data_IF_060245952438
#
_entry.id   IF_060245952438
#
_cell.length_a   1.000
_cell.length_b   1.000
_cell.length_c   1.000
_cell.angle_alpha   90.00
_cell.angle_beta   90.00
_cell.angle_gamma   90.00
#
_symmetry.space_group_name_H-M   'P 1'
#
loop_
_entity.id
_entity.type
_entity.pdbx_description
1 polymer ?
#
# COMPACT_ATOMS: atom_id res chain seq x y z
N UNK A 1 -65.67 -22.71 -53.43
CA UNK A 1 -64.99 -21.07 -53.00
C UNK A 1 -65.48 -21.43 -51.66
N UNK A 2 -64.87 -21.60 -50.79
CA UNK A 2 -63.40 -20.24 -50.37
C UNK A 2 -62.78 -21.05 -49.71
N UNK A 3 -61.37 -21.38 -50.22
CA UNK A 3 -59.88 -21.80 -49.05
C UNK A 3 -59.37 -21.21 -48.70
N UNK A 4 -59.21 -21.76 -47.28
CA UNK A 4 -58.57 -20.47 -46.37
C UNK A 4 -56.96 -20.93 -46.39
N UNK A 5 -56.49 -20.19 -47.20
CA UNK A 5 -54.63 -20.40 -47.02
C UNK A 5 -53.79 -20.02 -45.72
N UNK A 6 -53.57 -20.79 -45.19
CA UNK A 6 -52.68 -20.55 -43.99
C UNK A 6 -51.26 -19.90 -44.02
N UNK A 7 -51.53 -19.00 -43.49
CA UNK A 7 -49.95 -17.98 -43.04
C UNK A 7 -48.78 -18.95 -42.17
N UNK A 8 -47.67 -19.49 -43.01
CA UNK A 8 -46.59 -19.55 -42.67
C UNK A 8 -45.74 -18.39 -41.93
N UNK A 9 -46.19 -18.02 -41.10
CA UNK A 9 -45.48 -16.89 -39.92
C UNK A 9 -44.72 -17.52 -39.10
N UNK A 10 -43.46 -17.81 -39.05
CA UNK A 10 -42.70 -18.20 -38.02
C UNK A 10 -42.50 -17.17 -36.84
N UNK A 11 -43.46 -17.36 -36.01
CA UNK A 11 -42.83 -16.16 -34.71
C UNK A 11 -41.97 -17.10 -33.95
N UNK A 12 -40.93 -16.14 -33.34
CA UNK A 12 -39.66 -16.59 -33.04
C UNK A 12 -39.84 -16.18 -31.49
N UNK A 13 -40.72 -16.91 -30.32
CA UNK A 13 -41.05 -16.52 -28.96
C UNK A 13 -39.50 -16.47 -28.78
N UNK A 14 -38.15 -15.47 -28.81
CA UNK A 14 -37.25 -15.10 -27.79
C UNK A 14 -37.77 -15.35 -26.32
N UNK A 15 -37.26 -16.52 -25.75
CA UNK A 15 -37.29 -16.24 -23.85
C UNK A 15 -35.91 -15.30 -23.76
N UNK A 16 -36.26 -14.15 -23.56
CA UNK A 16 -35.28 -13.25 -22.75
C UNK A 16 -35.60 -13.65 -21.19
N UNK A 17 -34.64 -15.15 -21.16
CA UNK A 17 -34.32 -15.67 -19.85
C UNK A 17 -33.75 -14.57 -19.10
N UNK A 18 -34.40 -14.10 -17.85
CA UNK A 18 -33.24 -13.02 -17.37
C UNK A 18 -31.93 -14.19 -16.77
N UNK A 19 -31.16 -13.48 -17.06
CA UNK A 19 -29.95 -14.14 -16.65
C UNK A 19 -29.59 -13.40 -15.14
N UNK A 20 -30.29 -14.33 -13.99
CA UNK A 20 -30.32 -14.26 -12.42
C UNK A 20 -28.63 -14.68 -12.38
N UNK A 21 -28.03 -13.32 -12.00
CA UNK A 21 -26.39 -13.73 -11.78
C UNK A 21 -26.70 -14.08 -10.37
N UNK A 22 -26.68 -15.11 -10.26
CA UNK A 22 -26.62 -15.79 -8.98
C UNK A 22 -25.00 -15.38 -8.04
N UNK A 23 -24.99 -14.90 -7.43
CA UNK A 23 -23.61 -14.51 -6.92
C UNK A 23 -23.31 -15.80 -6.32
N UNK A 24 -23.03 -16.68 -6.54
CA UNK A 24 -22.63 -17.56 -6.10
C UNK A 24 -21.28 -17.19 -4.85
N UNK A 25 -21.63 -17.56 -3.11
CA UNK A 25 -20.64 -16.78 -2.60
C UNK A 25 -19.48 -17.23 -2.65
N UNK A 26 -18.47 -17.12 -2.94
CA UNK A 26 -17.17 -17.90 -4.01
C UNK A 26 -16.83 -18.36 -2.27
N UNK A 27 -16.14 -19.37 -1.78
CA UNK A 27 -15.95 -19.32 -0.85
C UNK A 27 -14.39 -18.96 -1.18
N UNK A 28 -13.78 -18.47 -0.69
CA UNK A 28 -12.31 -17.91 -0.44
C UNK A 28 -11.38 -19.36 -0.67
N UNK A 29 -10.52 -19.15 -1.88
CA UNK A 29 -9.66 -20.54 -1.78
C UNK A 29 -8.63 -21.04 -1.11
N UNK A 30 -8.27 -19.11 -0.39
CA UNK A 30 -7.14 -19.33 0.31
C UNK A 30 -7.25 -20.48 1.49
N UNK A 31 -6.47 -21.15 2.57
CA UNK A 31 -6.51 -21.50 3.56
C UNK A 31 -4.76 -21.49 4.14
N UNK A 32 -4.80 -20.51 5.34
CA UNK A 32 -3.87 -20.61 5.82
C UNK A 32 -3.30 -22.08 6.83
N UNK A 33 -2.46 -22.56 6.60
CA UNK A 33 -2.07 -23.99 7.08
C UNK A 33 -1.28 -23.93 8.76
N UNK A 34 -0.14 -22.67 8.20
CA UNK A 34 0.70 -21.92 9.77
C UNK A 34 1.24 -20.69 9.08
N UNK A 35 1.60 -19.57 10.59
CA UNK A 35 2.17 -18.72 10.10
C UNK A 35 3.02 -18.78 11.61
N UNK A 36 4.21 -18.17 11.45
CA UNK A 36 5.59 -18.11 11.77
C UNK A 36 6.17 -16.63 12.49
N UNK A 37 5.70 -16.27 13.64
CA UNK A 37 6.35 -14.69 14.25
C UNK A 37 7.79 -15.07 14.19
N UNK A 38 8.84 -14.30 13.52
CA UNK A 38 10.11 -14.06 13.32
C UNK A 38 10.86 -13.18 14.71
N UNK A 39 10.21 -12.56 14.99
CA UNK A 39 10.78 -11.53 15.91
C UNK A 39 10.74 -10.10 15.83
N UNK A 40 11.65 -9.46 16.06
CA UNK A 40 11.74 -8.11 16.11
C UNK A 40 12.64 -7.55 15.07
N UNK A 41 12.17 -6.43 13.82
CA UNK A 41 12.85 -5.46 13.17
C UNK A 41 14.11 -5.07 13.93
N UNK A 42 15.63 -4.86 13.79
CA UNK A 42 16.77 -4.17 14.24
C UNK A 42 17.29 -3.97 13.09
N UNK A 43 18.01 -3.04 13.58
CA UNK A 43 18.87 -2.15 12.80
C UNK A 43 20.62 -3.28 13.20
N UNK A 44 21.20 -3.63 11.82
CA UNK A 44 22.58 -4.25 12.17
C UNK A 44 23.60 -3.40 12.74
N UNK A 45 23.62 -1.93 11.90
CA UNK A 45 24.47 -0.96 12.31
C UNK A 45 24.02 0.12 12.68
N UNK A 46 23.15 0.65 13.30
CA UNK A 46 22.31 1.42 14.24
C UNK A 46 22.04 0.76 15.69
N UNK A 47 22.37 1.27 16.61
CA UNK A 47 21.54 1.12 18.08
C UNK A 47 20.29 1.51 17.91
N UNK A 48 19.65 0.77 18.52
CA UNK A 48 17.91 1.03 19.00
C UNK A 48 17.07 2.32 18.48
N UNK A 49 16.98 1.52 17.03
CA UNK A 49 16.24 2.31 15.95
C UNK A 49 14.93 1.87 16.45
N UNK A 50 14.12 2.76 16.12
CA UNK A 50 12.13 2.33 16.04
C UNK A 50 12.16 2.90 15.19
N UNK A 51 10.59 2.67 14.39
CA UNK A 51 10.43 2.89 13.28
C UNK A 51 8.93 2.87 13.34
N UNK A 52 8.48 3.70 12.51
CA UNK A 52 6.75 3.86 12.42
C UNK A 52 6.41 3.12 10.89
N UNK A 53 5.40 2.23 10.70
CA UNK A 53 4.84 1.74 9.40
C UNK A 53 6.00 0.75 8.71
N UNK A 54 6.31 0.35 7.45
CA UNK A 54 6.93 -0.75 6.96
C UNK A 54 6.53 -1.13 5.61
N UNK A 55 7.85 -0.98 4.18
CA UNK A 55 7.11 -1.28 3.16
C UNK A 55 7.78 -2.02 2.75
N UNK A 56 8.36 -3.35 2.06
CA UNK A 56 9.39 -3.56 1.70
C UNK A 56 9.46 -3.52 -0.48
N UNK A 57 10.36 -3.59 -0.81
CA UNK A 57 10.61 -3.38 -2.20
C UNK A 57 11.43 -3.54 -2.90
N UNK A 58 11.33 -3.73 -4.15
CA UNK A 58 13.00 -4.33 -5.00
C UNK A 58 13.05 -2.91 -5.84
N UNK A 59 14.43 -2.74 -5.88
CA UNK A 59 14.81 -1.81 -7.26
C UNK A 59 16.12 -2.72 -8.02
N UNK A 60 15.91 -2.98 -8.72
CA UNK A 60 16.66 -3.64 -9.76
C UNK A 60 17.00 -5.25 -8.84
N UNK A 61 17.92 -5.58 -8.41
CA UNK A 61 18.99 -6.36 -7.77
C UNK A 61 18.04 -6.53 -6.02
N UNK A 62 18.59 -4.98 -5.68
CA UNK A 62 18.33 -4.93 -4.49
C UNK A 62 16.88 -5.32 -3.66
N UNK A 63 17.07 -5.14 -2.31
CA UNK A 63 15.71 -5.54 -1.49
C UNK A 63 16.09 -4.42 -0.22
N UNK A 64 14.85 -3.95 -0.53
CA UNK A 64 14.98 -2.27 -0.14
C UNK A 64 13.68 -2.32 0.92
N UNK A 65 13.45 -2.01 2.32
CA UNK A 65 12.48 -1.26 3.23
C UNK A 65 11.92 -0.34 3.40
N UNK A 66 10.74 0.39 3.32
CA UNK A 66 11.15 1.75 3.69
C UNK A 66 9.91 2.04 4.85
N UNK A 67 10.78 2.75 5.42
CA UNK A 67 9.84 3.17 6.96
C UNK A 67 9.45 4.72 7.09
N UNK A 68 7.97 4.65 7.58
CA UNK A 68 7.75 6.62 7.90
C UNK A 68 8.81 7.23 8.96
N UNK A 69 8.29 7.33 10.16
CA UNK A 69 9.00 8.00 11.26
C UNK A 69 10.29 6.60 11.97
N UNK A 70 11.23 7.44 11.83
CA UNK A 70 12.51 7.06 12.31
C UNK A 70 13.09 7.41 13.23
N UNK A 71 13.36 7.07 14.22
CA UNK A 71 14.34 7.54 15.45
C UNK A 71 15.42 6.53 16.16
N UNK A 72 15.91 7.14 17.23
CA UNK A 72 16.85 6.57 17.54
C UNK A 72 16.71 6.65 19.16
N UNK A 73 16.80 5.91 20.06
CA UNK A 73 16.88 6.22 21.97
C UNK A 73 17.89 5.83 22.15
N UNK A 74 18.38 5.85 23.24
CA UNK A 74 19.82 5.50 24.39
C UNK A 74 19.22 4.48 25.41
N UNK A 75 18.19 4.17 25.55
CA UNK A 75 17.69 3.52 26.68
C UNK A 75 16.30 2.70 26.06
N UNK A 76 16.50 2.23 24.78
CA UNK A 76 14.95 1.54 24.61
C UNK A 76 13.92 2.29 24.63
N UNK A 77 12.32 2.03 23.96
CA UNK A 77 11.56 2.96 23.80
C UNK A 77 11.07 3.86 24.54
N UNK A 78 12.00 3.80 25.99
CA UNK A 78 11.58 4.48 27.24
C UNK A 78 12.33 5.90 27.82
N UNK A 79 13.87 5.59 26.85
CA UNK A 79 14.68 6.84 27.18
C UNK A 79 14.53 7.84 26.00
N UNK A 80 15.37 8.66 27.08
CA UNK A 80 15.59 10.24 25.32
C UNK A 80 15.65 9.49 24.47
N UNK A 81 15.04 10.20 23.25
CA UNK A 81 14.52 10.01 21.81
C UNK A 81 15.70 10.83 21.13
N UNK A 82 16.45 11.06 19.70
CA UNK A 82 16.96 11.53 19.40
C UNK A 82 16.85 11.50 17.96
N UNK A 83 17.43 12.55 17.21
CA UNK A 83 16.81 12.35 15.64
C UNK A 83 15.79 12.18 15.14
N UNK A 84 15.12 12.77 13.93
CA UNK A 84 14.04 12.41 13.94
C UNK A 84 13.98 12.23 11.79
N UNK A 85 13.90 11.46 10.94
CA UNK A 85 13.47 11.49 9.97
C UNK A 85 11.60 10.82 9.80
N UNK A 86 11.13 11.59 8.74
CA UNK A 86 9.84 11.14 8.15
C UNK A 86 9.69 9.72 7.63
N UNK A 87 10.56 9.59 6.53
CA UNK A 87 11.03 8.79 5.96
C UNK A 87 12.01 8.23 5.93
N UNK A 88 12.73 6.73 5.88
CA UNK A 88 13.85 6.22 5.89
C UNK A 88 13.96 4.96 4.97
N UNK A 89 15.46 4.67 4.43
CA UNK A 89 15.66 3.43 3.37
C UNK A 89 16.39 2.70 4.12
N UNK A 90 16.20 1.37 4.29
CA UNK A 90 16.74 0.57 4.92
C UNK A 90 17.53 -0.82 3.31
N UNK A 91 18.23 -1.36 3.25
CA UNK A 91 18.37 -2.88 2.72
C UNK A 91 18.72 -3.71 3.67
N UNK A 92 17.71 -4.70 3.20
CA UNK A 92 17.16 -5.85 3.36
C UNK A 92 18.59 -6.86 3.34
N UNK A 93 18.88 -7.55 4.64
CA UNK A 93 19.92 -8.43 5.22
C UNK A 93 19.62 -9.86 4.64
N UNK A 94 20.27 -10.39 4.70
CA UNK A 94 19.94 -12.18 4.40
C UNK A 94 19.15 -12.63 5.71
N UNK A 95 18.80 -11.87 6.66
CA UNK A 95 18.25 -12.02 8.29
C UNK A 95 17.15 -11.31 7.80
N UNK A 96 15.73 -11.53 7.61
CA UNK A 96 14.63 -11.01 8.06
C UNK A 96 14.16 -10.01 8.67
N UNK A 97 14.80 -10.06 10.08
CA UNK A 97 14.15 -9.38 11.26
C UNK A 97 15.66 -8.55 11.20
N UNK A 98 16.78 -8.47 10.32
CA UNK A 98 17.80 -7.71 10.28
C UNK A 98 18.03 -6.95 9.30
N UNK A 99 18.18 -5.22 9.14
CA UNK A 99 18.06 -4.32 8.28
C UNK A 99 19.36 -3.71 8.62
N UNK A 100 19.88 -3.03 7.15
CA UNK A 100 21.21 -2.39 7.29
C UNK A 100 20.61 -1.08 6.99
N UNK A 101 20.49 -0.10 7.98
CA UNK A 101 20.47 1.15 8.12
C UNK A 101 21.51 2.04 6.87
N UNK A 102 20.88 3.10 6.26
CA UNK A 102 21.79 4.02 5.50
C UNK A 102 21.86 5.61 6.26
N UNK A 103 23.43 5.80 6.12
CA UNK A 103 23.57 6.78 6.82
C UNK A 103 25.28 6.77 7.49
N UNK A 104 25.66 7.56 8.86
CA UNK A 104 26.84 7.54 9.29
C UNK A 104 26.42 6.79 10.71
N UNK A 105 26.41 5.37 10.96
CA UNK A 105 26.28 4.68 12.65
C UNK A 105 27.42 5.31 13.44
N UNK A 106 26.64 5.67 14.58
CA UNK A 106 27.23 6.38 15.62
C UNK A 106 26.23 6.21 16.88
N UNK A 107 27.03 6.28 18.21
CA UNK A 107 26.15 6.65 19.23
C UNK A 107 25.70 7.87 19.17
N UNK A 108 24.40 8.44 19.48
CA UNK A 108 23.28 9.36 18.84
C UNK A 108 23.16 9.65 17.95
N UNK A 109 23.46 8.88 16.79
CA UNK A 109 22.99 9.38 15.57
C UNK A 109 22.40 8.45 15.10
N UNK A 110 21.20 9.18 14.31
CA UNK A 110 19.82 8.66 13.79
C UNK A 110 20.38 8.47 12.40
N UNK A 111 19.58 7.35 11.50
CA UNK A 111 19.23 6.78 9.94
C UNK A 111 18.85 7.96 9.28
N UNK A 112 19.59 8.33 7.85
CA UNK A 112 19.38 9.12 7.00
C UNK A 112 17.89 9.42 6.85
N UNK A 113 17.19 10.19 6.63
CA UNK A 113 16.17 10.69 5.71
C UNK A 113 16.23 10.64 4.45
N UNK A 114 15.58 10.08 3.77
CA UNK A 114 15.83 9.90 2.06
C UNK A 114 15.21 10.93 1.29
N UNK A 115 13.68 11.09 1.11
CA UNK A 115 13.37 12.34 0.74
C UNK A 115 12.86 13.71 1.37
N UNK A 116 13.90 14.49 0.79
CA UNK A 116 13.32 16.10 1.78
C UNK A 116 12.00 16.44 1.27
N UNK A 117 11.31 17.38 2.19
CA UNK A 117 9.97 18.27 1.69
C UNK A 117 10.18 19.04 0.56
N UNK A 118 9.44 18.79 -0.70
CA UNK A 118 9.13 20.06 -1.14
C UNK A 118 8.38 21.00 -0.94
N UNK A 119 7.87 21.32 0.44
CA UNK A 119 7.49 22.19 0.99
C UNK A 119 7.56 22.67 1.98
N UNK A 120 7.36 23.85 2.77
CA UNK A 120 7.84 23.89 4.06
C UNK A 120 7.08 23.61 4.96
N UNK A 121 7.26 23.23 6.07
CA UNK A 121 7.17 22.54 7.73
C UNK A 121 6.16 21.16 7.43
N UNK A 122 6.07 20.44 6.08
CA UNK A 122 5.59 19.51 5.56
C UNK A 122 6.43 17.95 5.92
N UNK A 123 6.02 16.88 6.14
CA UNK A 123 7.19 15.59 6.00
C UNK A 123 6.18 14.80 5.12
N UNK A 124 7.28 14.51 3.88
CA UNK A 124 7.01 13.15 3.35
C UNK A 124 7.50 11.64 3.88
N UNK A 125 6.11 11.15 3.48
CA UNK A 125 5.70 9.51 3.77
C UNK A 125 5.75 9.23 2.17
N UNK A 126 6.28 7.83 2.13
CA UNK A 126 6.57 7.46 1.30
C UNK A 126 5.84 5.74 0.93
N UNK A 127 5.22 4.99 0.15
CA UNK A 127 4.82 4.01 -0.44
C UNK A 127 6.16 2.76 -0.95
N UNK A 128 5.40 2.18 -1.07
CA UNK A 128 6.74 1.09 -2.03
C UNK A 128 7.07 1.47 -3.29
N UNK A 129 8.48 0.78 -3.77
CA UNK A 129 8.81 1.13 -4.76
C UNK A 129 8.55 0.43 -5.69
N UNK A 130 7.73 0.82 -6.93
CA UNK A 130 8.13 0.25 -7.95
C UNK A 130 9.93 0.24 -9.02
N UNK A 131 10.46 -0.54 -9.24
CA UNK A 131 11.73 -0.22 -9.80
C UNK A 131 11.32 -0.73 -11.29
N UNK A 132 12.02 0.91 -11.85
CA UNK A 132 11.79 1.41 -13.26
C UNK A 132 13.55 0.92 -14.30
N UNK A 133 14.43 0.35 -13.71
CA UNK A 133 15.68 -0.14 -13.63
C UNK A 133 16.39 -0.82 -12.85
N UNK A 134 17.83 -0.79 -12.97
CA UNK A 134 18.63 -2.09 -12.00
C UNK A 134 18.93 -1.17 -11.16
N UNK A 135 18.77 0.00 -10.61
CA UNK A 135 18.99 1.09 -9.56
C UNK A 135 18.02 2.18 -9.55
N UNK A 136 17.19 2.40 -9.95
CA UNK A 136 16.05 3.43 -10.15
C UNK A 136 14.59 3.03 -10.06
N UNK A 137 13.77 3.43 -8.87
CA UNK A 137 12.22 2.87 -8.88
C UNK A 137 11.84 4.29 -8.61
N UNK A 138 10.17 4.17 -8.49
CA UNK A 138 9.20 5.07 -8.47
C UNK A 138 8.74 4.65 -6.88
N UNK A 139 8.35 5.72 -6.16
CA UNK A 139 7.50 5.86 -4.61
C UNK A 139 6.34 6.34 -5.10
N UNK A 140 5.28 6.89 -4.49
CA UNK A 140 4.38 7.69 -4.32
C UNK A 140 4.62 8.09 -2.78
N UNK A 141 4.30 9.28 -2.65
CA UNK A 141 4.62 10.33 -1.31
C UNK A 141 3.27 11.19 -1.27
N UNK A 142 3.04 11.32 0.33
CA UNK A 142 2.14 12.18 0.34
C UNK A 142 2.52 13.04 1.73
N UNK A 143 2.36 14.25 1.87
CA UNK A 143 3.00 15.32 2.63
C UNK A 143 2.36 16.02 3.60
N UNK A 144 2.43 15.11 5.00
CA UNK A 144 1.69 15.41 6.26
C UNK A 144 1.89 16.90 6.51
N UNK A 145 1.46 17.87 6.82
CA UNK A 145 1.19 19.25 7.17
C UNK A 145 1.69 19.10 8.80
N UNK A 146 1.89 20.14 9.55
CA UNK A 146 1.76 20.37 10.74
C UNK A 146 0.76 20.00 11.81
N UNK A 147 0.79 19.36 12.95
CA UNK A 147 -0.06 19.40 13.98
C UNK A 147 -0.89 20.43 13.91
N UNK A 148 -2.02 19.97 14.18
CA UNK A 148 -2.85 20.95 14.53
C UNK A 148 -4.08 20.74 15.39
N UNK A 149 -4.72 21.06 16.32
CA UNK A 149 -5.51 21.04 17.53
C UNK A 149 -6.71 19.91 16.92
N UNK A 150 -6.96 19.98 16.09
CA UNK A 150 -8.01 19.39 14.96
C UNK A 150 -7.00 17.63 14.74
N UNK A 151 -5.86 18.04 14.35
CA UNK A 151 -4.95 16.86 13.85
C UNK A 151 -3.67 16.54 14.73
N UNK A 152 -3.34 16.10 15.61
CA UNK A 152 -2.38 16.42 16.49
C UNK A 152 -1.05 15.21 15.55
N UNK A 153 -1.51 14.48 14.28
CA UNK A 153 -0.22 13.88 13.59
C UNK A 153 0.24 14.64 12.25
N UNK A 154 -1.12 15.82 12.00
CA UNK A 154 -0.97 16.61 10.68
C UNK A 154 -1.89 15.64 9.63
N UNK A 155 -1.99 16.66 8.57
CA UNK A 155 -3.19 15.75 7.98
C UNK A 155 -2.49 16.29 6.41
N UNK A 156 -2.62 15.39 5.48
CA UNK A 156 -2.14 15.44 4.50
C UNK A 156 -2.87 16.54 3.31
N UNK A 157 -1.43 17.10 3.00
CA UNK A 157 -1.99 18.44 2.48
C UNK A 157 -1.79 18.49 0.75
N UNK A 158 -0.86 17.33 0.43
CA UNK A 158 -1.12 16.73 -0.84
C UNK A 158 0.21 15.88 -1.14
N UNK A 159 -0.14 15.03 -2.41
CA UNK A 159 0.75 13.88 -2.76
C UNK A 159 1.08 14.04 -3.90
N UNK A 160 2.29 12.95 -4.50
CA UNK A 160 3.12 12.90 -5.81
C UNK A 160 3.73 12.13 -5.71
N UNK A 161 4.69 11.85 -6.27
CA UNK A 161 5.77 10.75 -6.93
C UNK A 161 6.99 11.19 -6.41
N UNK A 162 7.84 9.93 -6.33
CA UNK A 162 9.37 10.52 -6.33
C UNK A 162 10.19 9.12 -6.84
N UNK A 163 10.79 9.76 -6.99
CA UNK A 163 12.05 9.55 -8.21
C UNK A 163 13.08 8.81 -7.27
N UNK A 164 13.36 7.76 -7.02
CA UNK A 164 14.84 6.98 -5.85
C UNK A 164 15.97 6.42 -6.80
N UNK A 165 17.25 6.62 -6.45
CA UNK A 165 18.15 5.85 -7.20
C UNK A 165 19.03 5.48 -6.27
N UNK A 166 19.17 4.12 -6.07
CA UNK A 166 19.96 3.25 -5.21
C UNK A 166 21.55 3.51 -5.56
N UNK A 167 22.61 3.53 -4.90
CA UNK A 167 23.69 4.27 -4.98
C UNK A 167 24.48 2.94 -4.65
N UNK A 168 24.05 1.99 -4.25
CA UNK A 168 24.98 1.05 -3.42
C UNK A 168 25.47 1.30 -2.19
N UNK A 169 25.48 0.11 -1.10
CA UNK A 169 26.48 -0.29 -0.55
C UNK A 169 25.67 0.58 0.69
N UNK A 170 26.65 1.74 1.80
CA UNK A 170 26.08 2.66 2.64
C UNK A 170 25.88 4.14 2.30
N UNK A 171 26.34 4.21 1.42
CA UNK A 171 26.05 5.45 0.22
C UNK A 171 24.23 6.27 0.06
N UNK A 172 24.23 7.26 0.29
CA UNK A 172 22.73 7.78 0.74
C UNK A 172 21.90 7.52 -0.94
N UNK A 173 20.92 7.19 -0.97
CA UNK A 173 20.10 7.04 -2.22
C UNK A 173 19.80 8.54 -2.55
N UNK A 174 19.80 8.95 -3.67
CA UNK A 174 18.89 10.17 -4.34
C UNK A 174 17.80 9.79 -4.22
N UNK A 175 16.63 11.12 -3.60
CA UNK A 175 15.26 10.93 -4.37
C UNK A 175 14.60 12.19 -4.61
N UNK A 176 14.40 12.22 -5.54
CA UNK A 176 13.39 13.39 -6.34
C UNK A 176 12.19 13.69 -6.49
N UNK A 177 11.75 14.31 -5.63
CA UNK A 177 10.45 14.35 -5.23
C UNK A 177 9.45 15.05 -6.65
N UNK A 178 8.36 15.32 -7.07
CA UNK A 178 7.75 15.40 -8.24
C UNK A 178 7.13 16.97 -7.53
N UNK A 179 6.23 18.47 -8.13
CA UNK A 179 5.44 18.87 -7.73
C UNK A 179 4.48 18.34 -6.97
N UNK A 180 3.69 18.76 -6.65
CA UNK A 180 2.67 17.79 -5.62
C UNK A 180 1.58 17.81 -7.34
N UNK A 181 0.98 16.59 -6.97
CA UNK A 181 0.44 15.68 -8.43
C UNK A 181 -1.41 15.73 -7.92
N UNK A 182 -1.12 15.76 -6.89
CA UNK A 182 -3.04 15.81 -6.05
C UNK A 182 -2.84 16.49 -4.80
N UNK A 183 -4.02 16.90 -4.53
CA UNK A 183 -4.00 17.65 -3.24
C UNK A 183 -5.06 16.91 -2.17
N UNK A 184 -5.77 17.46 -0.99
CA UNK A 184 -6.51 16.94 -0.02
C UNK A 184 -8.15 16.34 -0.72
N UNK A 185 -7.98 16.99 -1.71
CA UNK A 185 -9.39 16.84 -2.00
C UNK A 185 -9.68 15.38 -2.61
N UNK A 186 -8.64 14.70 -2.64
CA UNK A 186 -8.43 13.27 -3.22
C UNK A 186 -7.93 12.34 -2.70
N UNK A 187 -8.39 10.79 -2.91
CA UNK A 187 -7.56 10.10 -1.85
C UNK A 187 -5.49 10.08 -2.43
N UNK A 188 -5.48 9.63 -0.92
CA UNK A 188 -3.96 9.78 -0.73
C UNK A 188 -3.77 8.29 -1.63
N UNK A 189 -3.31 8.61 -3.04
CA UNK A 189 -2.55 8.13 -4.16
C UNK A 189 -1.81 7.08 -2.95
N UNK A 190 -1.06 6.28 -2.89
CA UNK A 190 -0.25 4.88 -2.22
C UNK A 190 -0.31 4.76 -1.06
N UNK A 191 -1.24 5.31 -0.51
CA UNK A 191 -0.98 5.15 1.27
C UNK A 191 -1.58 3.81 1.74
N UNK A 192 -2.62 3.24 1.21
CA UNK A 192 -3.17 1.70 1.29
C UNK A 192 -2.32 0.86 0.18
N UNK A 193 -1.56 0.81 -0.84
CA UNK A 193 -0.57 -0.04 -1.38
C UNK A 193 -0.22 0.54 -2.42
N UNK A 194 0.87 0.14 -3.26
CA UNK A 194 1.22 -0.02 -4.60
C UNK A 194 1.51 -1.17 -5.09
N UNK A 195 1.19 -1.83 -6.44
CA UNK A 195 1.85 -2.94 -7.03
C UNK A 195 1.59 -2.84 -8.43
N UNK A 196 2.64 -3.65 -9.03
CA UNK A 196 3.15 -3.86 -10.35
C UNK A 196 3.68 -4.82 -10.30
N UNK A 197 2.71 -6.20 -11.61
CA UNK A 197 2.93 -7.50 -11.56
C UNK A 197 4.58 -7.71 -11.82
N UNK A 198 5.42 -6.38 -12.01
CA UNK A 198 7.00 -6.67 -12.50
C UNK A 198 7.99 -5.79 -11.82
N UNK A 199 7.74 -6.36 -10.68
CA UNK A 199 9.04 -6.04 -9.26
C UNK A 199 9.92 -6.62 -9.45
N UNK A 200 9.89 -7.48 -10.63
CA UNK A 200 11.50 -7.89 -11.13
C UNK A 200 11.04 -8.16 -12.80
N UNK A 201 10.24 -8.41 -13.80
CA UNK A 201 10.30 -8.62 -15.08
C UNK A 201 9.33 -7.10 -16.20
N UNK A 202 9.11 -6.48 -16.21
CA UNK A 202 8.98 -5.47 -17.20
C UNK A 202 7.30 -4.71 -17.13
N UNK A 203 6.57 -4.37 -18.19
CA UNK A 203 5.42 -3.85 -17.63
C UNK A 203 4.12 -4.83 -16.94
N UNK A 204 3.42 -4.39 -16.45
CA UNK A 204 2.19 -5.27 -15.52
C UNK A 204 1.98 -5.96 -16.48
N UNK A 205 0.50 -7.31 -16.21
CA UNK A 205 -0.31 -8.17 -17.09
C UNK A 205 -1.09 -7.14 -18.46
N UNK A 206 -1.45 -6.18 -18.38
CA UNK A 206 -1.72 -5.03 -19.15
C UNK A 206 -1.13 -3.59 -18.99
N UNK A 207 0.02 -3.97 -18.74
CA UNK A 207 1.12 -2.45 -18.44
C UNK A 207 0.58 -1.33 -17.84
N UNK A 208 -0.11 -1.49 -16.66
CA UNK A 208 -0.09 -0.96 -15.78
C UNK A 208 1.01 -0.88 -14.37
N UNK A 209 0.50 0.10 -13.52
CA UNK A 209 1.16 0.05 -11.92
C UNK A 209 -0.38 0.56 -11.31
N UNK A 210 -0.65 0.01 -10.29
CA UNK A 210 -2.13 0.10 -9.58
C UNK A 210 -1.35 0.94 -8.34
N UNK A 211 -2.52 1.72 -7.48
CA UNK A 211 -2.03 2.33 -6.77
C UNK A 211 -2.91 3.04 -6.04
N UNK A 212 -3.81 2.40 -4.60
CA UNK A 212 -4.73 2.16 -4.05
C UNK A 212 -4.57 3.42 -3.08
N UNK A 213 -5.41 4.37 -2.57
CA UNK A 213 -5.74 5.18 -1.83
C UNK A 213 -6.81 5.46 -1.30
N UNK A 214 -6.47 6.10 0.74
CA UNK A 214 -7.55 6.36 1.48
C UNK A 214 -8.02 7.24 1.32
N UNK A 215 -8.85 8.17 2.55
CA UNK A 215 -9.06 9.62 3.17
C UNK A 215 -8.24 9.85 3.59
N UNK A 216 -7.65 11.41 3.64
CA UNK A 216 -6.93 12.11 4.49
C UNK A 216 -7.42 12.15 5.79
N UNK A 217 -7.18 12.41 6.84
CA UNK A 217 -7.81 12.72 7.95
C UNK A 217 -8.86 13.60 8.40
N UNK A 218 -8.30 14.01 7.50
CA UNK A 218 -9.49 16.02 7.64
C UNK A 218 -10.72 15.63 6.72
N UNK A 219 -10.70 14.48 5.84
CA UNK A 219 -11.59 14.23 4.80
C UNK A 219 -12.69 14.08 5.16
N UNK A 220 -13.97 14.88 4.66
CA UNK A 220 -15.35 14.12 4.98
C UNK A 220 -15.12 12.58 4.19
N UNK A 221 -15.77 11.90 5.24
CA UNK A 221 -16.35 10.51 5.57
C UNK A 221 -14.88 9.58 5.74
N UNK A 222 -13.79 10.32 6.34
CA UNK A 222 -11.83 9.58 6.62
C UNK A 222 -12.65 8.41 7.58
N UNK A 223 -13.64 8.48 8.07
CA UNK A 223 -13.78 7.04 9.60
C UNK A 223 -14.24 6.33 8.74
N UNK A 224 -14.86 6.35 7.26
CA UNK A 224 -15.01 5.41 6.38
C UNK A 224 -13.77 4.31 5.86
N UNK A 225 -13.69 3.22 5.78
CA UNK A 225 -12.48 2.36 5.69
C UNK A 225 -12.32 2.08 4.39
N UNK A 226 -12.43 3.16 3.22
CA UNK A 226 -12.96 3.19 1.67
C UNK A 226 -11.95 3.25 1.26
N UNK A 227 -11.19 1.98 0.33
CA UNK A 227 -9.66 2.37 -0.47
C UNK A 227 -10.56 2.31 -2.25
N UNK A 228 -10.07 2.94 -2.65
CA UNK A 228 -10.11 3.39 -4.06
C UNK A 228 -9.02 3.07 -4.99
N UNK A 229 -8.93 3.00 -5.67
CA UNK A 229 -7.48 2.34 -6.97
C UNK A 229 -7.81 3.51 -8.31
N UNK A 230 -6.68 3.50 -8.47
CA UNK A 230 -6.20 4.27 -9.63
C UNK A 230 -4.83 3.21 -10.47
N UNK A 231 -4.52 3.86 -11.69
CA UNK A 231 -3.39 3.37 -12.49
C UNK A 231 -3.03 4.38 -13.06
N UNK A 232 -1.44 3.78 -13.52
CA UNK A 232 -0.78 4.61 -14.61
C UNK A 232 -0.14 4.04 -15.60
N UNK A 233 -0.24 4.10 -16.82
CA UNK A 233 0.85 3.45 -17.78
C UNK A 233 2.31 3.00 -16.90
N UNK A 234 2.84 2.08 -17.30
CA UNK A 234 4.21 1.85 -16.78
C UNK A 234 5.40 3.00 -17.95
N UNK A 235 5.95 3.82 -16.93
CA UNK A 235 6.81 4.66 -17.27
C UNK A 235 6.50 6.08 -17.37
N UNK A 236 5.19 6.08 -17.44
CA UNK A 236 4.31 7.26 -17.16
C UNK A 236 3.89 7.96 -15.79
N UNK A 237 4.50 7.74 -14.98
CA UNK A 237 4.41 8.40 -13.25
C UNK A 237 4.64 9.33 -13.38
N UNK A 238 5.01 10.54 -13.98
CA UNK A 238 4.79 11.82 -13.41
C UNK A 238 3.89 12.68 -14.04
N UNK A 239 3.25 11.99 -14.78
CA UNK A 239 2.57 12.22 -15.73
C UNK A 239 0.81 12.29 -14.99
N UNK A 240 0.67 12.89 -14.77
CA UNK A 240 -0.76 12.77 -13.60
C UNK A 240 -2.19 13.35 -14.66
N UNK A 241 -1.87 13.42 -15.89
CA UNK A 241 -2.66 13.23 -17.06
C UNK A 241 -2.60 11.73 -17.77
N UNK A 242 -2.00 11.19 -17.33
CA UNK A 242 -1.75 9.63 -18.14
C UNK A 242 -2.38 8.59 -16.83
N UNK A 243 -2.74 9.19 -15.73
CA UNK A 243 -3.41 8.47 -14.74
C UNK A 243 -5.01 8.25 -15.21
N UNK A 244 -5.49 6.86 -14.67
CA UNK A 244 -6.83 6.56 -15.45
C UNK A 244 -7.56 6.07 -13.75
N UNK A 245 -8.30 6.35 -12.96
CA UNK A 245 -9.51 5.91 -11.81
C UNK A 245 -10.57 5.26 -11.61
N UNK A 246 -10.69 4.19 -11.06
CA UNK A 246 -11.53 3.54 -10.81
C UNK A 246 -13.10 4.44 -10.70
N UNK A 247 -13.91 4.76 -11.37
CA UNK A 247 -15.22 5.20 -11.31
C UNK A 247 -16.38 4.36 -9.95
N UNK A 248 -15.87 3.28 -9.99
CA UNK A 248 -17.07 2.04 -9.88
C UNK A 248 -17.49 1.07 -11.09
N UNK A 249 -17.32 1.84 -12.42
CA UNK A 249 -18.53 1.09 -13.51
C UNK A 249 -16.96 1.06 -15.00
N UNK A 250 -16.19 1.62 -15.06
CA UNK A 250 -15.05 1.84 -15.85
C UNK A 250 -13.96 2.18 -15.39
N UNK A 251 -12.79 2.59 -15.91
CA UNK A 251 -11.49 3.00 -16.12
C UNK A 251 -11.71 4.68 -16.46
N UNK A 252 -11.74 5.79 -15.98
CA UNK A 252 -11.66 7.09 -16.20
C UNK A 252 -10.65 7.77 -15.89
N UNK A 253 -10.35 8.77 -16.78
CA UNK A 253 -9.36 10.12 -16.33
C UNK A 253 -9.89 11.36 -15.68
N UNK A 254 -11.15 10.92 -15.57
CA UNK A 254 -11.51 12.07 -14.48
C UNK A 254 -11.02 11.99 -13.07
N UNK A 255 -10.75 12.70 -12.78
CA UNK A 255 -9.87 12.62 -11.51
C UNK A 255 -11.30 12.31 -10.19
N UNK A 256 -10.94 11.60 -9.05
CA UNK A 256 -11.78 11.15 -7.68
C UNK A 256 -11.81 12.11 -6.88
N UNK A 257 -12.69 13.43 -6.93
CA UNK A 257 -12.54 14.52 -6.12
C UNK A 257 -13.81 14.65 -5.17
N UNK A 258 -13.83 14.96 -4.00
CA UNK A 258 -14.65 15.35 -3.27
C UNK A 258 -15.45 17.20 -3.84
N UNK A 259 -16.84 16.98 -4.06
CA UNK A 259 -17.77 16.53 -3.58
C UNK A 259 -18.78 15.06 -4.61
N UNK A 260 -18.19 15.78 -5.70
CA UNK A 260 -18.78 14.95 -7.14
C UNK A 260 -19.09 13.25 -6.94
N UNK A 261 -18.66 13.14 -6.12
CA UNK A 261 -18.73 11.36 -5.53
C UNK A 261 -19.79 11.57 -4.39
N UNK A 262 -20.69 11.99 -4.36
CA UNK A 262 -22.02 12.02 -3.53
C UNK A 262 -22.08 10.40 -2.37
N UNK A 263 -20.90 10.52 -1.50
CA UNK A 263 -20.66 9.52 -0.76
C UNK A 263 -19.75 7.97 -1.55
N UNK A 264 -19.06 8.45 -1.66
CA UNK A 264 -17.92 7.90 -2.28
C UNK A 264 -17.26 6.04 -2.34
N UNK A 265 -18.44 5.69 -1.66
CA UNK A 265 -18.77 4.75 -1.93
C UNK A 265 -18.93 3.57 -3.60
N UNK A 266 -19.53 4.53 -4.22
CA UNK A 266 -19.42 3.80 -5.71
C UNK A 266 -18.49 3.23 -6.08
N UNK A 267 -17.17 3.82 -6.15
CA UNK A 267 -16.00 3.95 -6.45
C UNK A 267 -14.79 2.71 -6.42
N UNK A 268 -15.27 2.52 -4.08
CA UNK A 268 -14.29 1.97 -3.51
C UNK A 268 -14.56 0.52 -4.38
N UNK A 269 -13.00 -0.12 -4.16
CA UNK A 269 -12.70 -1.35 -4.46
C UNK A 269 -12.42 -1.78 -3.40
N UNK A 270 -12.56 -1.84 -1.68
CA UNK A 270 -11.57 -2.61 -1.33
C UNK A 270 -12.46 -1.82 0.32
N UNK A 271 -12.84 -2.13 1.39
CA UNK A 271 -13.06 -1.64 2.52
C UNK A 271 -11.77 -2.45 3.40
N UNK A 272 -11.10 -1.74 3.96
CA UNK A 272 -9.71 -1.88 5.08
C UNK A 272 -9.13 -0.83 5.31
N UNK A 273 -7.90 -1.28 6.01
CA UNK A 273 -6.95 -0.53 6.61
C UNK A 273 -5.81 -0.01 5.74
N UNK A 274 -4.45 -0.03 6.16
CA UNK A 274 -3.90 -0.29 5.44
C UNK A 274 -2.72 -1.07 5.35
N UNK A 275 -2.60 -1.56 3.97
CA UNK A 275 -1.93 -3.04 3.86
C UNK A 275 -1.11 -3.04 2.32
N UNK A 276 -1.14 -4.46 1.84
CA UNK A 276 -0.02 -4.90 0.48
C UNK A 276 -0.76 -5.31 -0.53
N UNK A 277 -0.94 -4.73 -1.40
CA UNK A 277 -1.62 -5.74 -2.62
C UNK A 277 -0.45 -6.48 -3.37
N UNK A 278 -0.84 -7.76 -3.41
CA UNK A 278 -0.03 -9.13 -4.03
C UNK A 278 -0.80 -8.99 -5.20
N UNK A 279 0.31 -10.22 -5.99
CA UNK A 279 -0.73 -11.39 -7.30
C UNK A 279 -0.36 -12.35 -7.08
N UNK A 280 -1.20 -13.48 -7.02
CA UNK A 280 -1.23 -14.57 -7.19
C UNK A 280 -1.60 -15.54 -7.99
N UNK A 281 -0.21 -16.06 -8.55
CA UNK A 281 -0.28 -16.58 -9.95
C UNK A 281 -0.85 -18.00 -10.12
N UNK A 282 -0.98 -18.90 -8.67
CA UNK A 282 -1.45 -19.71 -8.51
C UNK A 282 -2.99 -19.79 -8.86
N UNK A 283 -3.75 -18.50 -8.40
CA UNK A 283 -5.07 -17.82 -8.35
C UNK A 283 -5.57 -17.39 -9.71
N UNK A 284 -4.50 -16.89 -10.32
CA UNK A 284 -4.37 -15.49 -10.94
C UNK A 284 -5.36 -14.71 -10.40
N UNK A 285 -4.90 -13.82 -9.43
CA UNK A 285 -5.44 -12.64 -8.92
C UNK A 285 -4.70 -12.23 -7.43
N UNK A 286 -5.56 -11.08 -7.65
CA UNK A 286 -5.05 -10.16 -6.36
C UNK A 286 -5.05 -10.32 -4.79
N UNK A 287 -4.88 -9.98 -4.28
CA UNK A 287 -4.76 -10.65 -3.13
C UNK A 287 -3.93 -9.31 -2.26
N UNK A 288 -5.03 -8.90 -1.40
CA UNK A 288 -4.85 -7.17 -0.23
C UNK A 288 -4.88 -8.30 1.01
N UNK A 289 -3.47 -7.89 2.09
CA UNK A 289 -3.36 -8.43 3.09
C UNK A 289 -2.91 -6.88 3.49
N UNK A 290 -3.97 -7.02 4.70
CA UNK A 290 -3.73 -5.81 5.60
C UNK A 290 -3.94 -6.31 7.72
N UNK A 291 -3.43 -5.53 7.87
CA UNK A 291 -3.45 -6.02 9.35
C UNK A 291 -4.50 -5.15 9.90
N UNK A 292 -5.44 -5.95 10.68
CA UNK A 292 -6.44 -5.22 11.79
C UNK A 292 -5.78 -4.23 12.47
N UNK A 293 -6.46 -3.01 13.13
CA UNK A 293 -6.21 -2.06 13.92
C UNK A 293 -7.12 -2.37 15.13
N UNK A 294 -5.69 -3.30 16.39
CA UNK A 294 -6.28 -3.15 17.93
C UNK A 294 -7.20 -4.87 17.97
N UNK A 295 -7.02 -5.69 16.87
CA UNK A 295 -6.60 -6.86 16.70
C UNK A 295 -5.29 -7.65 16.52
N UNK A 296 -4.90 -8.28 16.87
CA UNK A 296 -3.23 -8.95 16.79
C UNK A 296 -3.50 -9.78 15.43
N UNK A 297 -4.13 -9.56 14.79
CA UNK A 297 -4.73 -10.46 13.33
C UNK A 297 -4.21 -9.71 12.12
N UNK A 298 -3.94 -10.99 11.25
CA UNK A 298 -3.46 -10.62 9.64
C UNK A 298 -4.64 -11.01 8.77
N UNK A 299 -5.20 -10.01 8.85
CA UNK A 299 -6.67 -10.34 7.46
C UNK A 299 -5.74 -10.40 6.03
N UNK A 300 -6.43 -11.35 5.20
CA UNK A 300 -6.16 -11.16 4.10
C UNK A 300 -7.30 -11.50 3.15
N UNK A 301 -7.43 -10.37 2.49
CA UNK A 301 -8.84 -9.64 1.68
C UNK A 301 -8.16 -10.66 -0.10
N UNK A 302 -8.76 -11.69 -0.25
CA UNK A 302 -8.57 -12.27 -1.82
C UNK A 302 -9.64 -11.90 -2.39
N UNK A 303 -9.87 -10.89 -3.56
CA UNK A 303 -10.27 -10.20 -4.08
C UNK A 303 -10.30 -11.05 -5.91
N UNK A 304 -10.96 -11.56 -6.42
CA UNK A 304 -10.75 -11.76 -7.69
C UNK A 304 -11.05 -10.38 -8.63
N UNK A 305 -9.98 -10.18 -9.57
CA UNK A 305 -9.47 -9.40 -10.50
C UNK A 305 -10.41 -9.27 -11.47
N UNK A 306 -11.09 -8.51 -12.44
CA UNK A 306 -10.93 -6.68 -12.12
C UNK A 306 -11.66 -6.37 -11.17
N UNK A 307 -11.05 -5.76 -10.68
CA UNK A 307 -12.07 -5.45 -8.53
C UNK A 307 -13.31 -4.47 -9.01
N UNK A 308 -13.76 -5.01 -9.82
CA UNK A 308 -15.39 -4.47 -10.22
C UNK A 308 -16.17 -5.27 -9.12
N UNK A 309 -17.20 -4.37 -9.02
CA UNK A 309 -18.27 -4.78 -7.77
C UNK A 309 -18.42 -5.88 -7.60
N UNK A 310 -18.53 -6.79 -6.58
CA UNK A 310 -19.05 -8.14 -6.75
C UNK A 310 -18.92 -8.54 -5.23
N UNK A 311 -19.55 -9.73 -4.49
CA UNK A 311 -19.20 -10.49 -2.85
C UNK A 311 -17.76 -10.28 -2.63
N UNK A 312 -18.05 -10.00 -1.28
CA UNK A 312 -16.40 -9.63 -0.56
C UNK A 312 -16.24 -10.57 -0.02
N UNK A 313 -15.16 -11.48 0.18
CA UNK A 313 -15.06 -12.35 1.03
C UNK A 313 -13.66 -12.32 1.75
N UNK A 314 -14.09 -11.19 3.39
CA UNK A 314 -13.23 -11.06 4.04
C UNK A 314 -12.89 -12.77 4.84
N UNK A 315 -11.37 -12.70 4.40
CA UNK A 315 -11.07 -14.18 5.28
C UNK A 315 -9.89 -13.27 6.34
N UNK A 316 -10.13 -13.78 7.39
CA UNK A 316 -8.76 -13.42 8.24
C UNK A 316 -7.94 -14.63 8.88
N UNK A 317 -6.96 -14.18 8.00
CA UNK A 317 -6.08 -15.04 7.61
C UNK A 317 -5.44 -16.18 9.27
N UNK A 318 -5.09 -14.96 9.84
CA UNK A 318 -4.51 -15.35 11.11
C UNK A 318 -5.42 -14.53 12.56
N UNK A 319 -5.77 -15.16 13.42
CA UNK A 319 -6.12 -14.40 14.47
C UNK A 319 -4.83 -14.75 15.67
N UNK A 320 -4.17 -13.34 15.68
CA UNK A 320 -3.30 -13.58 16.79
C UNK A 320 -3.71 -13.06 18.11
N UNK A 321 -3.58 -13.61 19.52
CA UNK A 321 -3.47 -13.03 20.63
C UNK A 321 -2.02 -13.20 21.46
N UNK A 322 -0.99 -12.23 20.60
CA UNK A 322 0.35 -11.89 21.57
C UNK A 322 0.45 -10.28 21.56
N UNK A 323 0.54 -9.66 23.13
CA UNK A 323 1.96 -9.29 23.06
C UNK A 323 3.02 -8.55 22.51
N UNK A 324 3.01 -7.43 22.62
CA UNK A 324 4.11 -6.17 22.34
C UNK A 324 4.67 -6.21 21.12
N UNK A 325 4.78 -4.76 20.41
CA UNK A 325 3.94 -4.16 19.41
C UNK A 325 5.25 -4.02 18.43
N UNK A 326 5.98 -4.59 18.06
CA UNK A 326 7.29 -4.94 17.57
C UNK A 326 7.34 -6.49 16.53
N UNK A 327 6.08 -7.36 16.05
CA UNK A 327 6.80 -8.60 15.36
C UNK A 327 6.85 -8.53 14.20
N UNK A 328 7.29 -9.20 13.33
CA UNK A 328 7.31 -9.67 11.93
C UNK A 328 6.56 -11.09 11.80
N UNK A 329 6.05 -11.15 10.55
CA UNK A 329 6.29 -12.38 9.82
C UNK A 329 6.70 -12.56 8.76
N UNK A 330 7.59 -13.94 7.88
CA UNK A 330 8.00 -14.11 6.80
C UNK A 330 7.76 -14.13 5.45
N UNK A 331 8.47 -13.70 4.78
CA UNK A 331 8.49 -14.19 3.32
C UNK A 331 9.51 -14.39 2.14
N UNK A 332 9.39 -14.76 0.97
CA UNK A 332 10.28 -14.38 0.21
C UNK A 332 9.79 -14.99 -1.26
N UNK A 333 10.49 -15.03 -2.57
CA UNK A 333 9.73 -15.52 -3.76
C UNK A 333 9.43 -16.94 -3.71
N UNK A 334 8.40 -17.20 -4.28
CA UNK A 334 7.78 -18.35 -5.29
C UNK A 334 8.69 -19.19 -6.17
N UNK A 335 9.03 -20.18 -5.64
CA UNK A 335 9.84 -20.99 -6.51
C UNK A 335 9.56 -22.38 -6.14
N UNK A 336 7.71 -22.65 -6.19
CA UNK A 336 7.46 -23.84 -6.99
C UNK A 336 7.07 -24.77 -4.88
N UNK A 337 6.26 -24.31 -4.79
CA UNK A 337 4.79 -25.55 -3.78
C UNK A 337 4.06 -24.63 -3.40
N UNK A 338 2.33 -24.48 -3.86
CA UNK A 338 1.76 -24.40 -2.90
C UNK A 338 1.55 -23.16 -1.55
N UNK A 339 2.94 -22.50 -0.63
CA UNK A 339 2.85 -21.53 0.15
C UNK A 339 2.57 -20.16 -0.02
N UNK A 340 2.09 -19.46 0.32
CA UNK A 340 1.83 -18.27 0.25
C UNK A 340 2.29 -17.76 1.43
N UNK A 341 3.36 -16.68 1.64
CA UNK A 341 4.37 -16.45 2.32
C UNK A 341 3.96 -14.85 2.57
N UNK A 342 4.17 -13.88 3.76
CA UNK A 342 3.68 -12.87 3.99
C UNK A 342 4.66 -11.69 4.27
N UNK A 343 5.43 -11.37 4.00
CA UNK A 343 5.59 -10.11 4.85
C UNK A 343 5.16 -9.08 4.78
N UNK A 344 5.31 -8.44 6.26
CA UNK A 344 4.61 -7.45 6.87
C UNK A 344 5.18 -7.18 8.37
N UNK A 345 5.98 -5.61 8.02
CA UNK A 345 6.81 -4.83 10.10
C UNK A 345 5.64 -4.27 9.66
N UNK A 346 5.47 -3.93 10.62
CA UNK A 346 4.74 -3.06 11.72
C UNK A 346 5.55 -2.81 12.68
N UNK A 347 6.25 -1.39 12.96
CA UNK A 347 6.59 -1.08 14.66
C UNK A 347 5.93 0.07 14.93
N UNK A 348 5.56 0.68 15.81
CA UNK A 348 4.81 2.09 16.16
C UNK A 348 5.19 2.70 17.08
N UNK A 349 6.19 3.92 17.07
CA UNK A 349 6.30 4.80 17.83
C UNK A 349 4.79 5.62 18.66
N UNK A 350 4.41 4.72 20.19
CA UNK A 350 3.80 4.86 21.02
C UNK A 350 4.62 6.18 22.01
N UNK A 351 4.78 7.01 21.83
CA UNK A 351 5.29 8.19 23.26
C UNK A 351 4.18 7.43 24.37
N UNK A 352 4.94 6.61 25.35
CA UNK A 352 4.66 6.38 26.54
C UNK A 352 4.76 7.92 27.39
N UNK A 353 3.65 8.54 27.77
CA UNK A 353 3.96 9.40 28.11
C UNK A 353 3.88 10.82 27.35
N UNK A 354 2.94 11.64 26.84
CA UNK A 354 3.31 12.88 26.55
C UNK A 354 4.30 13.84 27.27
N UNK A 355 5.33 13.90 27.31
CA UNK A 355 6.09 15.29 27.04
C UNK A 355 7.55 15.28 26.55
N UNK A 356 7.69 14.66 25.56
CA UNK A 356 8.73 14.81 24.29
C UNK A 356 8.89 15.53 23.00
N UNK A 357 7.95 16.15 22.89
CA UNK A 357 7.65 17.37 22.08
C UNK A 357 7.44 18.74 22.45
N UNK A 358 8.77 19.82 23.01
CA UNK A 358 8.23 21.30 22.67
C UNK A 358 9.64 21.57 22.43
#
# INVERSE_FOLDING_TARGET
MVSLSGNKGLVLFGFLLPVSYALAQQQNPIRVQSATVLGNITSGNFPNVYRDAGWESQVGSHWLKFYADTLTCDDGPAGPCHGFASNTLVASTGNPIVNHDIGNPGPGNNPGGLCQSVTDNTRPQLSAIISTGSNTGVAWYHSVGPATSQDINGAVVNSGVATITWNGGDSTPTCEMSAPMWDDTEPVWGDKGVWSLTASKGPGIDGYVYVLGGLSSLAPGHENPFIWLSRVPFGSFLDVNAYQYWNGSAWASERLTYPDYNGWAPATVITGTAGTLLYSNYYSTFVYVQSDWGSESLLCLSRRLPLVKGAQVLIQLYEHRCYSEDSIVASGPMVGSGDLVLLQGWNHLRPSAANALR
#
